data_IF_257693149764
#
_entry.id   IF_257693149764
#
_cell.length_a   1.000
_cell.length_b   1.000
_cell.length_c   1.000
_cell.angle_alpha   90.00
_cell.angle_beta   90.00
_cell.angle_gamma   90.00
#
_symmetry.space_group_name_H-M   'P 1'
#
loop_
_entity.id
_entity.type
_entity.pdbx_description
1 polymer ?
#
# COMPACT_ATOMS: atom_id res chain seq x y z
N UNK A 1 -18.73 -3.61 5.77
CA UNK A 1 -19.63 -2.44 5.74
C UNK A 1 -18.90 -1.24 5.00
N UNK A 2 -19.70 -0.24 4.74
CA UNK A 2 -19.11 1.03 3.93
C UNK A 2 -19.04 2.02 5.13
N UNK A 3 -17.97 2.71 4.82
CA UNK A 3 -17.15 3.75 5.74
C UNK A 3 -17.35 5.09 5.33
N UNK A 4 -17.37 5.09 3.74
CA UNK A 4 -17.66 6.43 3.14
C UNK A 4 -17.92 6.49 1.96
N UNK A 5 -18.51 7.15 1.21
CA UNK A 5 -18.89 7.18 -0.18
C UNK A 5 -19.44 8.66 -0.42
N UNK A 6 -19.06 9.29 -1.48
CA UNK A 6 -19.09 10.41 -1.90
C UNK A 6 -18.82 10.86 -3.14
N UNK A 7 -18.71 11.88 -3.90
CA UNK A 7 -18.06 12.26 -5.37
C UNK A 7 -16.92 12.81 -4.92
N UNK A 8 -15.90 12.55 -5.65
CA UNK A 8 -14.41 13.49 -5.89
C UNK A 8 -13.94 13.85 -7.07
N UNK A 9 -13.41 15.21 -7.12
CA UNK A 9 -12.14 15.35 -8.61
C UNK A 9 -11.50 14.50 -8.39
N UNK A 10 -11.22 13.71 -9.78
CA UNK A 10 -9.51 12.92 -9.70
C UNK A 10 -9.05 13.16 -11.26
N UNK A 11 -7.39 13.36 -10.86
CA UNK A 11 -6.46 13.02 -11.74
C UNK A 11 -5.68 11.86 -11.91
N UNK A 12 -5.41 10.97 -12.58
CA UNK A 12 -4.34 10.00 -12.88
C UNK A 12 -3.14 10.75 -13.72
N UNK A 13 -2.19 9.59 -12.91
CA UNK A 13 -0.93 9.79 -13.76
C UNK A 13 -0.58 10.07 -15.02
N UNK A 14 -1.52 9.26 -16.31
CA UNK A 14 -1.63 9.31 -17.39
C UNK A 14 -2.43 10.48 -17.64
N UNK A 15 -3.18 11.53 -17.23
CA UNK A 15 -4.31 12.02 -17.29
C UNK A 15 -4.23 13.65 -16.88
N UNK A 16 -3.11 13.87 -16.28
CA UNK A 16 -2.42 15.09 -15.93
C UNK A 16 -3.16 16.69 -15.87
N UNK A 17 -3.85 16.86 -17.03
CA UNK A 17 -4.27 17.64 -17.79
C UNK A 17 -5.80 17.94 -16.95
N UNK A 18 -6.86 16.82 -16.59
CA UNK A 18 -8.15 17.38 -16.54
C UNK A 18 -8.60 16.83 -15.49
N UNK A 19 -9.14 17.24 -14.62
CA UNK A 19 -10.21 16.88 -13.42
C UNK A 19 -11.40 16.09 -13.55
N UNK A 20 -11.29 14.88 -13.55
CA UNK A 20 -12.67 14.08 -13.46
C UNK A 20 -13.57 13.19 -12.70
N UNK A 21 -14.88 13.75 -12.47
CA UNK A 21 -15.72 13.34 -11.47
C UNK A 21 -15.73 11.69 -11.27
N UNK A 22 -15.35 11.30 -10.34
CA UNK A 22 -15.79 9.72 -9.57
C UNK A 22 -15.98 9.52 -8.41
N UNK A 23 -16.88 9.04 -8.04
CA UNK A 23 -17.46 8.30 -7.22
C UNK A 23 -16.63 7.42 -6.57
N UNK A 24 -16.40 7.83 -4.94
CA UNK A 24 -15.39 7.12 -4.23
C UNK A 24 -15.87 6.13 -3.19
N UNK A 25 -15.99 5.40 -2.75
CA UNK A 25 -16.15 4.28 -1.74
C UNK A 25 -15.16 3.63 -0.76
N UNK A 26 -14.99 3.73 0.45
CA UNK A 26 -14.37 3.51 1.16
C UNK A 26 -15.02 2.19 2.17
N UNK A 27 -14.37 1.33 2.22
CA UNK A 27 -15.12 0.15 2.63
C UNK A 27 -14.25 -0.58 4.10
N UNK A 28 -14.10 -1.39 4.68
CA UNK A 28 -12.96 -2.14 5.41
C UNK A 28 -11.94 -2.42 4.63
N UNK A 29 -12.04 -2.52 3.68
CA UNK A 29 -11.20 -3.40 3.31
C UNK A 29 -10.57 -3.10 2.03
N UNK A 30 -11.35 -2.33 1.05
CA UNK A 30 -11.39 -1.49 0.00
C UNK A 30 -11.45 -0.20 -0.28
N UNK A 31 -10.57 0.46 -0.94
CA UNK A 31 -11.13 2.10 -1.79
C UNK A 31 -11.46 1.55 -3.36
N UNK A 32 -12.96 1.80 -3.12
CA UNK A 32 -13.38 1.35 -4.76
C UNK A 32 -13.86 2.52 -5.43
N UNK A 33 -13.23 2.70 -7.13
CA UNK A 33 -13.34 3.97 -7.62
C UNK A 33 -15.15 3.73 -8.66
N UNK A 34 -15.66 4.38 -9.13
CA UNK A 34 -17.09 3.90 -10.00
C UNK A 34 -16.74 5.42 -10.90
N UNK A 35 -16.89 5.54 -12.65
CA UNK A 35 -16.94 6.35 -13.21
C UNK A 35 -18.22 7.31 -13.12
N UNK A 36 -18.86 6.39 -12.56
CA UNK A 36 -20.59 6.97 -12.76
C UNK A 36 -21.68 6.00 -11.78
N UNK A 37 -22.56 6.79 -11.48
CA UNK A 37 -23.59 6.18 -10.13
C UNK A 37 -24.26 5.30 -10.40
N UNK A 38 -23.51 3.81 -9.56
CA UNK A 38 -24.33 2.61 -10.05
C UNK A 38 -26.00 2.66 -10.01
N UNK A 39 -26.13 2.41 -10.91
CA UNK A 39 -27.68 2.29 -11.24
C UNK A 39 -28.46 1.09 -10.68
N UNK A 40 -27.68 0.08 -10.77
CA UNK A 40 -28.34 -1.59 -10.14
C UNK A 40 -27.27 -2.45 -8.98
N UNK A 41 -28.55 -2.97 -8.60
CA UNK A 41 -27.53 -3.46 -7.64
C UNK A 41 -26.08 -4.39 -7.70
N UNK A 42 -26.43 -4.68 -9.11
CA UNK A 42 -25.05 -5.44 -9.64
C UNK A 42 -23.82 -4.60 -9.96
N UNK A 43 -23.85 -3.08 -10.10
CA UNK A 43 -23.30 -2.62 -10.69
C UNK A 43 -22.53 -2.04 -9.42
N UNK A 44 -22.98 -2.25 -8.52
CA UNK A 44 -21.85 -2.21 -6.90
C UNK A 44 -20.77 -3.29 -6.86
N UNK A 45 -21.12 -4.17 -7.50
CA UNK A 45 -19.92 -5.12 -7.37
C UNK A 45 -18.86 -5.02 -8.36
N UNK A 46 -19.36 -4.20 -9.26
CA UNK A 46 -18.18 -4.01 -10.68
C UNK A 46 -17.47 -2.62 -10.57
N UNK A 47 -16.65 -2.50 -9.59
CA UNK A 47 -16.32 -0.58 -10.03
C UNK A 47 -15.28 -0.71 -10.62
N UNK A 48 -14.90 0.67 -11.52
CA UNK A 48 -13.94 0.65 -12.12
C UNK A 48 -12.41 0.28 -12.01
N UNK A 49 -12.67 0.72 -10.64
CA UNK A 49 -10.88 0.29 -9.70
C UNK A 49 -11.19 -0.11 -8.33
N UNK A 50 -10.62 -1.27 -7.82
CA UNK A 50 -10.47 -1.85 -6.36
C UNK A 50 -9.40 -1.70 -6.11
N UNK A 51 -8.95 -0.73 -5.01
CA UNK A 51 -7.69 -1.01 -4.53
C UNK A 51 -8.06 -1.16 -2.94
N UNK A 52 -6.94 -2.48 -2.64
CA UNK A 52 -7.23 -2.53 -1.40
C UNK A 52 -6.21 -2.15 -0.22
N UNK A 53 -6.81 -1.75 0.86
CA UNK A 53 -6.54 -0.78 1.88
C UNK A 53 -5.17 -0.87 2.36
N UNK A 54 -4.99 -2.34 2.52
CA UNK A 54 -3.99 -2.43 3.05
C UNK A 54 -2.87 -2.45 2.12
N UNK A 55 -2.80 -2.21 0.71
CA UNK A 55 -1.71 -1.58 -0.18
C UNK A 55 -1.53 -0.53 -0.91
N UNK A 56 -2.95 0.20 -0.14
CA UNK A 56 -3.19 1.64 -0.55
C UNK A 56 -2.63 2.61 0.43
N UNK A 57 -1.87 3.43 0.63
CA UNK A 57 -1.25 4.80 1.22
C UNK A 57 -1.62 5.96 1.07
N UNK A 58 -1.73 6.77 1.84
CA UNK A 58 -1.72 8.76 1.42
C UNK A 58 -0.45 8.64 1.28
N UNK A 59 -0.27 9.87 0.49
CA UNK A 59 1.36 10.20 0.68
C UNK A 59 1.15 11.57 0.56
N UNK A 60 0.07 12.84 0.21
CA UNK A 60 -0.07 14.03 0.45
C UNK A 60 -1.62 13.91 0.70
N UNK A 61 -1.66 15.23 1.39
CA UNK A 61 -3.14 16.13 1.57
C UNK A 61 -2.52 17.21 2.28
N UNK A 62 -3.48 18.29 1.33
CA UNK A 62 -2.89 19.59 1.41
C UNK A 62 -3.47 20.71 0.54
N UNK A 63 -3.52 21.47 0.44
CA UNK A 63 -3.37 23.02 -0.47
C UNK A 63 -1.93 22.43 -1.70
N UNK A 64 -1.98 22.67 -2.57
CA UNK A 64 -0.65 22.51 -3.47
C UNK A 64 0.65 23.54 -3.20
N UNK A 65 0.07 24.72 -2.67
CA UNK A 65 1.15 25.29 -2.34
C UNK A 65 0.79 26.24 -0.71
N UNK A 66 1.70 25.54 -0.09
CA UNK A 66 1.86 26.55 1.46
C UNK A 66 0.37 26.53 2.29
N UNK A 67 -0.21 27.82 3.13
CA UNK A 67 -1.21 28.30 3.76
C UNK A 67 -1.97 28.07 3.02
N UNK A 68 -3.32 27.69 3.47
CA UNK A 68 -4.72 27.73 2.77
C UNK A 68 -5.03 29.11 2.23
N UNK A 69 -5.28 29.69 1.08
CA UNK A 69 -5.63 30.98 0.23
C UNK A 69 -6.52 30.14 0.00
N UNK A 70 -7.70 31.47 -0.34
CA UNK A 70 -9.02 31.38 -0.92
C UNK A 70 -8.83 30.90 -2.63
N UNK A 71 -8.96 30.31 -3.29
CA UNK A 71 -9.05 29.69 -4.63
C UNK A 71 -7.90 28.22 -4.68
N UNK A 72 -7.39 28.18 -3.39
CA UNK A 72 -6.50 27.06 -3.51
C UNK A 72 -6.97 26.05 -3.63
N UNK A 73 -6.56 24.65 -4.62
CA UNK A 73 -6.87 23.34 -4.38
C UNK A 73 -6.81 22.38 -3.10
N UNK A 74 -7.74 22.34 -2.69
CA UNK A 74 -7.62 21.38 -1.65
C UNK A 74 -7.60 19.87 -2.30
N UNK A 75 -6.40 19.31 -1.87
CA UNK A 75 -5.84 17.67 -3.09
C UNK A 75 -5.50 17.01 -1.70
N UNK A 76 -5.68 15.53 -2.29
CA UNK A 76 -5.33 14.88 -0.92
C UNK A 76 -4.67 13.40 -2.51
N UNK A 77 -3.41 12.86 -1.87
CA UNK A 77 -3.16 11.79 -2.83
C UNK A 77 -2.93 10.03 -2.38
N UNK A 78 -3.60 9.20 -3.09
CA UNK A 78 -3.08 7.86 -2.98
C UNK A 78 -2.25 7.08 -3.40
N UNK A 79 -1.43 6.41 -3.30
CA UNK A 79 -0.43 5.33 -4.20
C UNK A 79 -0.66 4.14 -3.68
N UNK A 80 -1.08 2.87 -4.77
CA UNK A 80 -1.65 1.76 -4.20
C UNK A 80 -0.51 0.70 -4.96
N UNK A 81 -0.56 -0.56 -4.40
CA UNK A 81 0.28 -1.48 -4.88
C UNK A 81 -0.55 -1.91 -5.61
N UNK A 82 -0.60 -2.48 -7.09
CA UNK A 82 -1.26 -3.47 -8.18
C UNK A 82 -0.74 -4.51 -8.60
N UNK A 83 -1.01 -5.68 -9.48
CA UNK A 83 -0.16 -6.41 -10.01
C UNK A 83 0.66 -5.61 -11.45
N UNK A 84 0.33 -4.54 -11.29
CA UNK A 84 1.10 -3.71 -12.98
C UNK A 84 2.28 -2.82 -12.29
N UNK A 85 2.02 -2.64 -11.15
CA UNK A 85 3.16 -1.69 -10.21
C UNK A 85 1.78 -0.89 -9.23
N UNK A 86 3.04 0.22 -9.23
CA UNK A 86 2.25 1.40 -8.27
C UNK A 86 1.46 2.01 -9.11
N UNK A 87 -0.26 2.27 -8.55
CA UNK A 87 -0.75 3.35 -9.45
C UNK A 87 -1.22 4.57 -8.41
N UNK A 88 -1.00 5.47 -8.55
CA UNK A 88 -1.14 7.09 -8.25
C UNK A 88 -2.44 7.58 -8.73
N UNK A 89 -3.04 7.79 -7.99
CA UNK A 89 -4.65 9.05 -7.82
C UNK A 89 -4.52 10.40 -7.47
N UNK A 90 -4.38 11.21 -8.13
CA UNK A 90 -4.93 12.74 -7.22
C UNK A 90 -6.18 12.75 -6.92
N UNK A 91 -6.87 13.13 -5.78
CA UNK A 91 -8.00 13.36 -5.37
C UNK A 91 -8.57 15.23 -5.11
N UNK A 92 -9.44 16.05 -5.66
CA UNK A 92 -9.94 17.10 -5.15
C UNK A 92 -10.86 17.20 -4.00
N UNK A 93 -10.91 17.40 -2.72
CA UNK A 93 -11.99 17.74 -1.85
C UNK A 93 -12.74 19.36 -2.20
N UNK A 94 -13.97 19.47 -1.78
CA UNK A 94 -14.41 20.44 -2.20
C UNK A 94 -14.80 21.52 -0.57
N UNK A 95 -14.34 20.90 0.29
CA UNK A 95 -14.13 21.38 1.69
C UNK A 95 -13.07 21.27 2.19
N UNK A 96 -12.49 21.57 3.26
CA UNK A 96 -11.35 21.38 4.60
C UNK A 96 -11.78 20.35 5.36
N UNK A 97 -12.69 19.96 5.27
CA UNK A 97 -14.16 19.33 6.73
C UNK A 97 -13.81 18.02 5.30
N UNK A 98 -14.39 18.10 4.14
CA UNK A 98 -14.29 16.46 3.20
C UNK A 98 -12.57 16.19 2.90
N UNK A 99 -12.20 17.38 2.85
CA UNK A 99 -10.29 16.36 2.63
C UNK A 99 -9.65 15.87 3.93
N UNK A 100 -10.35 16.26 5.27
CA UNK A 100 -10.06 15.82 6.47
C UNK A 100 -10.34 14.44 6.83
N UNK A 101 -12.15 14.18 6.07
CA UNK A 101 -12.76 13.49 6.99
C UNK A 101 -12.64 12.36 5.33
N UNK A 102 -12.00 12.13 4.45
CA UNK A 102 -11.34 11.49 3.52
C UNK A 102 -9.86 10.99 4.03
N UNK A 103 -9.36 11.54 3.86
CA UNK A 103 -7.97 11.34 4.51
C UNK A 103 -7.96 10.64 6.15
N UNK A 104 -9.16 10.66 6.56
CA UNK A 104 -8.72 9.86 8.12
C UNK A 104 -9.41 9.11 7.26
N UNK A 105 -10.31 8.39 7.05
CA UNK A 105 -11.22 7.46 6.71
C UNK A 105 -10.26 6.22 5.59
N UNK A 106 -9.64 6.89 5.18
CA UNK A 106 -8.50 6.05 3.92
C UNK A 106 -7.40 5.29 5.09
N UNK A 107 -6.83 6.47 6.25
CA UNK A 107 -5.50 6.08 7.25
C UNK A 107 -6.40 5.39 7.89
N UNK A 108 -7.25 5.46 8.85
CA UNK A 108 -7.90 4.56 9.41
C UNK A 108 -8.15 2.80 8.85
N UNK A 109 -8.46 3.03 7.82
CA UNK A 109 -8.88 2.13 7.25
C UNK A 109 -7.61 1.00 6.51
N UNK A 110 -6.57 1.82 6.11
CA UNK A 110 -5.62 1.21 6.31
C UNK A 110 -4.85 0.47 7.21
N UNK A 111 -5.06 1.62 8.28
CA UNK A 111 -4.23 0.68 9.54
C UNK A 111 -5.20 -0.83 10.27
N UNK A 112 -6.90 -0.23 10.21
CA UNK A 112 -7.43 -1.20 10.44
C UNK A 112 -7.62 -2.91 9.65
N UNK A 113 -7.17 -2.67 8.27
CA UNK A 113 -6.70 -3.71 7.23
C UNK A 113 -5.44 -4.13 7.82
N UNK A 114 -4.55 -3.54 8.02
CA UNK A 114 -3.06 -3.97 8.44
C UNK A 114 -3.22 -5.15 9.63
N UNK A 115 -4.28 -4.90 10.89
CA UNK A 115 -4.41 -5.08 11.96
C UNK A 115 -4.83 -6.20 11.53
N UNK A 116 -6.02 -6.25 11.22
CA UNK A 116 -7.19 -7.52 10.89
C UNK A 116 -6.29 -8.51 10.26
N UNK A 117 -5.31 -8.69 8.73
CA UNK A 117 -4.85 -9.35 7.98
C UNK A 117 -3.80 -10.05 8.84
N UNK A 118 -2.76 -9.06 9.60
CA UNK A 118 -1.65 -9.05 10.28
C UNK A 118 -0.43 -10.04 9.65
N UNK A 119 -0.55 -10.72 8.71
CA UNK A 119 0.47 -11.12 8.02
C UNK A 119 0.74 -11.06 6.41
N UNK A 120 1.19 -11.02 5.62
CA UNK A 120 1.33 -10.64 3.88
C UNK A 120 2.40 -11.06 3.92
N UNK A 121 2.80 -12.21 2.75
CA UNK A 121 3.41 -12.70 2.41
C UNK A 121 3.82 -12.70 0.64
N UNK A 122 4.64 -12.30 0.33
CA UNK A 122 4.95 -12.26 -1.29
C UNK A 122 6.34 -12.70 -1.60
N UNK A 123 6.19 -13.30 -2.95
CA UNK A 123 7.51 -14.11 -3.21
C UNK A 123 8.37 -12.91 -4.21
N UNK A 124 9.55 -12.99 -3.86
CA UNK A 124 10.34 -12.18 -4.18
C UNK A 124 12.05 -12.64 -4.19
N UNK A 125 13.06 -11.96 -5.18
CA UNK A 125 14.64 -12.68 -4.86
C UNK A 125 15.06 -11.48 -4.16
N UNK A 126 15.70 -12.10 -3.12
CA UNK A 126 16.77 -11.39 -2.43
C UNK A 126 18.10 -11.97 -3.00
N UNK A 127 19.10 -11.09 -3.01
CA UNK A 127 20.60 -11.79 -3.17
C UNK A 127 21.03 -12.63 -3.99
N UNK A 128 20.10 -12.38 -5.27
CA UNK A 128 19.57 -13.98 -6.57
C UNK A 128 19.60 -15.04 -5.81
N UNK A 129 18.68 -15.07 -4.66
CA UNK A 129 17.59 -16.18 -4.16
C UNK A 129 16.77 -16.11 -4.17
N UNK A 130 15.84 -17.13 -4.83
CA UNK A 130 14.24 -17.26 -4.40
C UNK A 130 13.45 -17.44 -2.74
N UNK A 131 13.19 -16.56 -2.69
CA UNK A 131 12.51 -16.17 -1.25
C UNK A 131 11.11 -15.57 -1.09
N UNK A 132 10.96 -15.30 -0.26
CA UNK A 132 9.48 -14.71 0.44
C UNK A 132 9.66 -14.20 1.64
N UNK A 133 8.93 -12.75 1.07
CA UNK A 133 9.19 -11.49 1.70
C UNK A 133 7.56 -11.63 2.98
N UNK A 134 7.25 -11.73 4.24
CA UNK A 134 6.81 -11.81 5.25
C UNK A 134 7.02 -10.39 5.57
N UNK A 135 5.57 -9.72 6.24
CA UNK A 135 5.35 -8.64 6.75
C UNK A 135 4.78 -8.60 7.71
N UNK A 136 4.67 -8.91 8.76
CA UNK A 136 3.99 -9.25 10.18
C UNK A 136 4.05 -8.24 10.87
N UNK A 137 2.61 -7.40 11.45
CA UNK A 137 1.98 -6.50 11.90
C UNK A 137 2.67 -6.25 12.94
N UNK A 138 3.08 -6.68 14.00
CA UNK A 138 4.13 -7.02 15.26
C UNK A 138 5.02 -7.10 15.26
N UNK A 139 5.34 -7.98 14.11
CA UNK A 139 6.93 -8.47 14.21
C UNK A 139 7.68 -8.02 13.01
N UNK A 140 7.13 -7.50 12.21
CA UNK A 140 7.99 -6.49 11.13
C UNK A 140 8.55 -7.28 9.87
N UNK A 141 9.48 -7.14 9.38
CA UNK A 141 10.11 -7.90 7.99
C UNK A 141 10.69 -9.42 8.10
N UNK A 142 10.34 -9.97 8.17
CA UNK A 142 11.40 -11.35 7.40
C UNK A 142 11.53 -11.68 6.15
N UNK A 143 12.48 -12.20 5.61
CA UNK A 143 12.71 -12.99 4.39
C UNK A 143 13.29 -14.28 4.78
N UNK A 144 12.56 -15.38 4.23
CA UNK A 144 12.56 -16.74 4.00
C UNK A 144 12.14 -17.41 2.80
N UNK A 145 14.12 -18.06 2.62
CA UNK A 145 14.32 -18.84 1.77
C UNK A 145 12.99 -19.93 1.58
N UNK A 146 12.97 -19.96 -0.07
CA UNK A 146 12.00 -21.04 -0.46
C UNK A 146 12.79 -22.04 -0.15
N UNK A 147 12.10 -23.09 0.66
CA UNK A 147 12.65 -24.61 0.32
C UNK A 147 12.20 -25.30 -1.27
N UNK A 148 13.19 -25.69 -1.55
CA UNK A 148 13.15 -26.98 -2.61
C UNK A 148 12.89 -28.02 -1.69
N UNK A 149 11.56 -28.56 -2.08
CA UNK A 149 11.43 -29.76 -1.59
C UNK A 149 12.12 -30.90 -2.40
N UNK A 150 12.82 -31.96 -1.74
CA UNK A 150 12.92 -33.35 -1.87
C UNK A 150 13.68 -33.89 -0.74
N UNK A 151 13.15 -34.59 -0.14
CA UNK A 151 14.06 -35.38 1.13
C UNK A 151 14.18 -35.02 2.48
N UNK A 152 12.88 -34.89 3.43
CA UNK A 152 12.88 -35.27 4.92
C UNK A 152 10.92 -35.66 5.23
N UNK A 153 11.77 -36.88 5.38
CA UNK A 153 10.75 -37.55 6.37
C UNK A 153 11.41 -37.89 7.16
N UNK A 154 11.16 -37.08 8.23
CA UNK A 154 11.26 -37.76 9.78
C UNK A 154 10.96 -36.41 10.88
N UNK A 155 10.07 -36.26 11.67
CA UNK A 155 9.46 -36.62 13.21
C UNK A 155 9.44 -35.22 13.76
N UNK A 156 8.17 -34.42 13.60
CA UNK A 156 7.91 -34.17 15.26
C UNK A 156 8.03 -33.34 15.98
N UNK A 157 9.26 -31.93 15.06
CA UNK A 157 9.45 -30.68 15.27
C UNK A 157 8.91 -30.05 13.66
N UNK A 158 8.52 -28.60 14.13
CA UNK A 158 8.26 -27.63 12.94
C UNK A 158 9.42 -27.08 12.21
N UNK A 159 9.63 -27.53 11.09
CA UNK A 159 10.77 -27.07 10.06
C UNK A 159 10.40 -25.83 9.75
N UNK A 160 10.47 -25.32 10.83
CA UNK A 160 10.08 -23.22 10.05
C UNK A 160 11.85 -23.31 9.60
N UNK A 161 11.76 -23.09 8.01
CA UNK A 161 13.20 -22.46 7.71
C UNK A 161 13.37 -21.41 7.94
N UNK A 162 14.96 -21.31 8.74
CA UNK A 162 15.64 -20.36 9.39
C UNK A 162 15.74 -19.18 8.64
N UNK A 163 14.94 -18.04 9.04
CA UNK A 163 14.66 -16.93 8.38
C UNK A 163 16.33 -16.07 7.42
N UNK A 164 16.82 -15.91 6.39
CA UNK A 164 17.51 -15.29 5.49
C UNK A 164 17.99 -13.74 6.59
N UNK A 165 16.61 -13.06 6.81
CA UNK A 165 16.99 -11.58 7.64
C UNK A 165 15.31 -11.99 8.32
N UNK A 166 15.96 -10.92 9.57
CA UNK A 166 14.73 -10.65 10.27
C UNK A 166 14.73 -9.32 11.05
N UNK A 167 14.09 -8.38 10.78
CA UNK A 167 14.02 -6.84 11.36
C UNK A 167 12.84 -6.61 11.56
N UNK A 168 12.57 -5.85 13.31
CA UNK A 168 11.58 -5.04 13.80
C UNK A 168 10.99 -3.96 13.05
N UNK A 169 9.87 -3.27 12.93
CA UNK A 169 9.96 -2.14 12.02
C UNK A 169 10.25 -0.78 12.91
N UNK A 170 11.48 -0.78 13.63
CA UNK A 170 12.10 0.38 14.78
C UNK A 170 13.66 0.25 13.79
N UNK A 171 13.68 -0.56 13.35
CA UNK A 171 15.36 -0.63 12.42
C UNK A 171 15.10 -0.12 11.22
N UNK A 172 13.86 0.13 10.79
CA UNK A 172 13.53 0.83 9.12
C UNK A 172 13.74 1.74 9.34
N UNK A 173 15.12 2.11 8.93
CA UNK A 173 15.04 3.59 8.91
C UNK A 173 14.66 4.42 7.78
N UNK A 174 14.59 3.91 6.54
CA UNK A 174 13.60 4.09 5.28
C UNK A 174 13.33 3.00 3.85
N UNK A 175 12.03 3.45 3.40
CA UNK A 175 11.48 2.74 2.69
C UNK A 175 11.48 3.36 1.22
N UNK A 176 11.91 2.65 0.35
CA UNK A 176 11.35 3.75 -0.90
C UNK A 176 11.62 2.50 -2.18
N UNK A 177 10.30 2.36 -3.46
CA UNK A 177 10.11 1.83 -4.20
C UNK A 177 10.45 2.28 -5.89
N UNK A 178 10.25 1.64 -6.52
CA UNK A 178 10.59 2.33 -8.24
C UNK A 178 9.60 2.11 -8.86
N UNK A 179 8.71 2.51 -8.58
CA UNK A 179 7.07 2.37 -8.87
C UNK A 179 6.40 1.00 -9.81
N UNK A 180 7.60 -0.15 -10.04
CA UNK A 180 7.20 -1.14 -10.95
C UNK A 180 6.74 -2.39 -9.93
N UNK A 181 8.38 -3.00 -9.51
CA UNK A 181 8.23 -3.99 -8.80
C UNK A 181 9.77 -3.86 -7.67
N UNK A 182 10.14 -3.61 -7.77
CA UNK A 182 11.44 -2.94 -6.81
C UNK A 182 11.00 -2.47 -5.56
N UNK A 183 11.25 -3.50 -4.30
CA UNK A 183 11.25 -2.55 -2.79
C UNK A 183 12.67 -1.99 -2.03
N UNK A 184 13.11 -1.09 -1.86
CA UNK A 184 14.00 -0.76 -1.05
C UNK A 184 13.90 -0.84 0.44
N UNK A 185 14.28 -1.31 0.99
CA UNK A 185 14.39 -1.23 2.85
C UNK A 185 15.86 -0.91 3.15
N UNK A 186 16.24 0.60 3.97
CA UNK A 186 17.55 0.41 4.81
C UNK A 186 17.18 0.03 6.28
N UNK A 187 17.75 -0.98 6.56
CA UNK A 187 17.67 -0.99 8.18
C UNK A 187 19.28 -0.65 8.84
N UNK A 188 18.62 0.10 9.78
CA UNK A 188 19.98 0.98 10.43
C UNK A 188 21.40 0.00 11.02
N UNK A 189 21.49 -0.73 10.35
CA UNK A 189 23.06 -1.76 10.93
C UNK A 189 24.23 -1.30 10.48
N UNK A 190 25.35 -2.25 10.92
CA UNK A 190 26.82 -1.17 11.22
C UNK A 190 27.32 -1.04 9.60
N UNK A 191 27.05 -2.19 8.45
CA UNK A 191 26.86 -1.73 7.33
C UNK A 191 25.80 -0.73 6.07
N UNK A 192 24.94 -0.33 6.60
CA UNK A 192 23.91 0.37 5.76
C UNK A 192 23.21 -0.56 5.23
N UNK A 193 22.76 -1.61 5.69
CA UNK A 193 21.65 -2.74 5.07
C UNK A 193 20.79 -2.23 4.10
N UNK A 194 21.25 -2.16 2.71
CA UNK A 194 19.55 -2.17 1.68
C UNK A 194 19.55 -3.29 1.41
N UNK A 195 18.48 -3.60 2.20
CA UNK A 195 17.56 -4.93 1.33
C UNK A 195 17.02 -4.52 0.15
N UNK A 196 17.37 -4.97 -1.15
CA UNK A 196 16.21 -4.63 -2.30
C UNK A 196 15.73 -6.47 -2.59
N UNK A 197 14.09 -5.68 -2.67
CA UNK A 197 13.66 -7.04 -2.92
C UNK A 197 12.57 -6.64 -4.28
N UNK A 198 13.05 -7.37 -5.06
CA UNK A 198 12.07 -7.68 -6.34
C UNK A 198 10.97 -8.66 -6.55
N UNK A 199 9.70 -8.20 -6.50
CA UNK A 199 8.25 -8.81 -6.70
C UNK A 199 8.39 -9.79 -7.47
N UNK A 200 8.24 -10.75 -7.78
CA UNK A 200 7.55 -11.88 -8.95
C UNK A 200 6.15 -11.31 -9.21
N UNK A 201 6.01 -10.89 -10.68
CA UNK A 201 4.32 -10.74 -11.20
C UNK A 201 3.73 -12.24 -11.01
N UNK A 202 3.96 -12.95 -10.52
CA UNK A 202 3.16 -14.24 -10.32
C UNK A 202 2.11 -14.14 -9.19
N UNK A 203 2.61 -13.50 -8.28
CA UNK A 203 2.53 -12.93 -6.93
C UNK A 203 0.69 -13.11 -7.05
N UNK A 204 0.28 -13.75 -6.47
CA UNK A 204 -2.23 -13.88 -6.44
C UNK A 204 -2.09 -12.20 -5.45
N UNK A 205 -1.17 -11.55 -4.66
CA UNK A 205 -1.50 -10.43 -4.46
C UNK A 205 -0.38 -9.36 -4.29
N UNK A 206 -0.70 -8.03 -4.69
CA UNK A 206 -0.24 -6.67 -5.30
C UNK A 206 0.29 -6.48 -3.72
N UNK A 207 1.82 -5.72 -5.05
CA UNK A 207 2.91 -5.35 -4.19
C UNK A 207 2.29 -4.44 -2.66
N UNK A 208 3.25 -4.20 -1.90
CA UNK A 208 2.55 -3.40 -0.71
C UNK A 208 3.08 -2.05 -0.76
N UNK A 209 2.18 -1.22 -0.58
CA UNK A 209 3.21 0.42 -0.47
C UNK A 209 3.46 0.45 0.82
N UNK A 210 4.34 0.49 1.05
CA UNK A 210 5.57 0.27 2.61
C UNK A 210 5.46 2.43 2.85
N UNK A 211 5.33 2.59 3.71
CA UNK A 211 5.13 3.99 4.67
C UNK A 211 6.36 4.36 4.41
N UNK A 212 6.88 6.02 4.08
CA UNK A 212 8.39 6.30 4.39
C UNK A 212 8.61 6.98 5.65
N UNK A 213 9.12 6.38 6.69
CA UNK A 213 9.46 6.80 8.17
C UNK A 213 10.70 7.68 7.73
N UNK A 214 10.72 9.40 8.20
CA UNK A 214 11.56 10.27 7.90
C UNK A 214 12.10 10.52 9.65
N UNK A 215 12.68 10.75 10.24
CA UNK A 215 12.51 11.10 11.88
C UNK A 215 12.70 12.34 11.77
N UNK A 216 12.25 13.31 11.44
CA UNK A 216 12.02 14.88 11.15
C UNK A 216 10.69 15.03 10.81
N UNK A 217 9.69 14.60 11.84
CA UNK A 217 8.24 15.55 12.38
C UNK A 217 8.44 15.20 13.28
N UNK A 218 8.83 15.77 14.87
CA UNK A 218 8.44 15.83 15.88
C UNK A 218 8.40 17.36 16.11
#
# INVERSE_FOLDING_TARGET
>A
EIRQLGWLAEKTENEKQQWKPVLVMVTEKDLLLYHSLPRMKASWHSPAHTYPLLATRLVHSGPDQGSPQPGVELSFATRTGTRLGIEAHLFRAETCQDLSLWTRHIVTGCHSSAQMIKEVTTSCVYKGQECRLVIHYEQGFSVLAEQKGEDQVDQGNQNQAKPLLCYPFERLKMSSDDGVRMLFLDFSGKEGEIVSVFFKQEARHPPLDIPHYSSSTM
#
